data_IF_569140854815
#
_entry.id   IF_569140854815
#
_cell.length_a   1.000
_cell.length_b   1.000
_cell.length_c   1.000
_cell.angle_alpha   90.00
_cell.angle_beta   90.00
_cell.angle_gamma   90.00
#
_symmetry.space_group_name_H-M   'P 1'
#
loop_
_entity.id
_entity.type
_entity.pdbx_description
1 polymer ?
#
# COMPACT_ATOMS: atom_id res chain seq x y z
N UNK A 1 -19.32 3.77 45.86
CA UNK A 1 -20.32 2.73 45.11
C UNK A 1 -19.79 3.15 43.80
N UNK A 2 -19.09 2.66 43.38
CA UNK A 2 -17.93 3.04 41.60
C UNK A 2 -18.72 1.73 40.79
N UNK A 3 -19.55 2.56 40.17
CA UNK A 3 -19.40 1.51 38.67
C UNK A 3 -18.42 1.32 38.19
N UNK A 4 -18.39 0.18 37.81
CA UNK A 4 -16.95 -0.09 37.19
C UNK A 4 -17.96 -0.54 35.82
N UNK A 5 -17.27 0.39 34.63
CA UNK A 5 -17.78 0.67 33.09
C UNK A 5 -16.88 -0.67 32.53
N UNK A 6 -17.62 -1.20 31.38
CA UNK A 6 -17.14 -2.62 31.06
C UNK A 6 -16.48 -1.95 29.74
N UNK A 7 -15.32 -2.13 29.91
CA UNK A 7 -14.01 -1.64 29.06
C UNK A 7 -14.41 -2.72 27.43
N UNK A 8 -15.56 -2.84 26.90
CA UNK A 8 -15.57 -4.01 25.41
C UNK A 8 -15.01 -2.92 24.54
N UNK A 9 -14.00 -2.74 24.94
CA UNK A 9 -12.74 -1.87 23.59
C UNK A 9 -12.97 -2.95 22.31
N UNK A 10 -13.91 -2.64 21.65
CA UNK A 10 -13.77 -3.35 20.01
C UNK A 10 -12.38 -3.12 19.57
N UNK A 11 -11.16 -4.11 19.73
CA UNK A 11 -9.89 -4.10 19.14
C UNK A 11 -9.76 -4.34 17.60
N UNK A 12 -9.92 -3.09 16.98
CA UNK A 12 -9.98 -3.14 15.21
C UNK A 12 -9.21 -4.37 15.14
N UNK A 13 -8.72 -4.86 14.31
CA UNK A 13 -7.68 -5.27 13.72
C UNK A 13 -7.33 -5.28 12.02
N UNK A 14 -6.59 -4.71 11.47
CA UNK A 14 -6.47 -4.75 9.88
C UNK A 14 -6.64 -5.77 9.40
N UNK A 15 -6.70 -7.00 10.01
CA UNK A 15 -7.43 -8.77 9.76
C UNK A 15 -8.62 -8.17 9.65
N UNK A 16 -10.04 -7.32 10.36
CA UNK A 16 -10.79 -7.35 10.51
C UNK A 16 -11.38 -6.66 9.56
N UNK A 17 -10.84 -5.43 8.98
CA UNK A 17 -11.29 -4.73 7.91
C UNK A 17 -11.07 -5.22 6.53
N UNK A 18 -10.04 -6.43 6.29
CA UNK A 18 -9.80 -7.08 5.63
C UNK A 18 -10.46 -7.83 5.12
N UNK A 19 -11.30 -8.56 6.29
CA UNK A 19 -12.04 -9.83 6.45
C UNK A 19 -13.74 -9.15 5.55
N UNK A 20 -13.85 -7.91 6.22
CA UNK A 20 -15.43 -7.21 5.58
C UNK A 20 -15.44 -7.01 4.27
N UNK A 21 -14.02 -6.44 3.67
CA UNK A 21 -14.09 -6.35 1.89
C UNK A 21 -13.91 -7.90 1.68
N UNK A 22 -13.09 -9.05 2.07
CA UNK A 22 -13.42 -10.06 1.39
C UNK A 22 -14.63 -11.36 1.33
N UNK A 23 -15.16 -10.71 2.55
CA UNK A 23 -16.65 -11.28 2.69
C UNK A 23 -17.55 -10.10 1.38
N UNK A 24 -17.55 -9.34 1.16
CA UNK A 24 -18.08 -8.30 0.17
C UNK A 24 -17.50 -9.07 -1.49
N UNK A 25 -16.36 -9.67 -1.51
CA UNK A 25 -15.87 -9.93 -2.78
C UNK A 25 -16.68 -11.24 -2.80
N UNK A 26 -16.75 -12.41 -1.80
CA UNK A 26 -17.36 -13.28 -1.67
C UNK A 26 -19.04 -13.26 -2.26
N UNK A 27 -19.58 -12.34 -2.01
CA UNK A 27 -20.98 -11.89 -1.57
C UNK A 27 -21.32 -11.75 -2.92
N UNK A 28 -20.37 -10.72 -4.01
CA UNK A 28 -20.44 -10.36 -5.19
C UNK A 28 -20.16 -11.73 -6.14
N UNK A 29 -19.09 -12.34 -5.70
CA UNK A 29 -18.94 -13.76 -6.39
C UNK A 29 -20.07 -14.60 -5.99
N UNK A 30 -20.80 -15.25 -5.26
CA UNK A 30 -22.02 -15.62 -4.94
C UNK A 30 -23.24 -15.03 -6.00
N UNK A 31 -23.53 -13.59 -6.21
CA UNK A 31 -24.31 -13.06 -7.10
C UNK A 31 -24.31 -12.88 -8.28
N UNK A 32 -22.95 -12.77 -9.25
CA UNK A 32 -22.29 -13.21 -10.39
C UNK A 32 -22.69 -14.87 -11.08
N UNK A 33 -22.68 -15.89 -9.82
CA UNK A 33 -22.85 -16.90 -10.08
C UNK A 33 -24.23 -17.00 -10.06
N UNK A 34 -24.83 -16.68 -9.42
CA UNK A 34 -26.42 -16.48 -9.76
C UNK A 34 -27.15 -15.86 -10.99
N UNK A 35 -26.49 -14.61 -11.28
CA UNK A 35 -27.01 -14.19 -12.65
C UNK A 35 -26.32 -15.18 -13.85
N UNK A 36 -25.33 -16.03 -13.81
CA UNK A 36 -25.00 -16.24 -15.13
C UNK A 36 -25.89 -17.64 -15.22
N UNK A 37 -25.99 -18.06 -13.92
CA UNK A 37 -27.05 -19.29 -14.09
C UNK A 37 -28.41 -18.89 -14.07
N UNK A 38 -28.89 -18.05 -14.00
CA UNK A 38 -30.35 -17.27 -14.76
C UNK A 38 -30.03 -16.87 -16.30
N UNK A 39 -29.24 -16.43 -16.49
CA UNK A 39 -28.96 -16.23 -17.52
C UNK A 39 -28.86 -17.80 -19.02
N UNK A 40 -27.96 -18.88 -18.26
CA UNK A 40 -28.10 -20.06 -18.84
C UNK A 40 -29.38 -20.64 -19.15
N UNK A 41 -30.27 -20.65 -18.00
CA UNK A 41 -31.27 -20.89 -18.04
C UNK A 41 -32.21 -20.79 -19.35
N UNK A 42 -32.01 -18.88 -18.94
CA UNK A 42 -33.13 -18.26 -19.97
C UNK A 42 -32.53 -18.62 -22.02
N UNK A 43 -31.55 -19.18 -21.78
CA UNK A 43 -31.36 -19.91 -23.32
C UNK A 43 -31.62 -20.97 -23.49
N UNK A 44 -32.71 -21.77 -22.43
CA UNK A 44 -33.14 -22.87 -22.49
C UNK A 44 -32.26 -24.05 -23.27
N UNK A 45 -30.32 -23.71 -22.58
CA UNK A 45 -29.74 -25.26 -22.85
C UNK A 45 -29.88 -26.38 -22.60
N UNK A 46 -29.78 -27.66 -23.06
CA UNK A 46 -29.89 -28.46 -22.27
C UNK A 46 -29.01 -28.77 -20.87
N UNK A 47 -29.49 -29.17 -19.97
CA UNK A 47 -28.84 -29.31 -18.41
C UNK A 47 -27.57 -29.34 -18.67
N UNK A 48 -27.50 -30.85 -19.86
CA UNK A 48 -25.87 -31.55 -19.44
C UNK A 48 -24.83 -30.37 -19.94
N UNK A 49 -25.21 -29.37 -20.88
CA UNK A 49 -24.69 -28.34 -21.27
C UNK A 49 -24.25 -27.14 -20.44
N UNK A 50 -25.92 -27.02 -19.72
CA UNK A 50 -25.70 -25.72 -19.44
C UNK A 50 -25.01 -25.73 -17.79
N UNK A 51 -24.90 -26.90 -17.18
CA UNK A 51 -24.82 -27.59 -16.02
C UNK A 51 -22.91 -27.66 -16.14
N UNK A 52 -22.51 -28.07 -17.16
CA UNK A 52 -21.03 -28.06 -17.66
C UNK A 52 -20.20 -26.58 -17.52
N UNK A 53 -21.04 -25.88 -18.14
CA UNK A 53 -20.61 -24.50 -18.28
C UNK A 53 -20.24 -23.68 -16.80
N UNK A 54 -21.59 -23.90 -15.85
CA UNK A 54 -21.04 -23.50 -14.52
C UNK A 54 -20.70 -24.12 -14.17
N UNK A 55 -20.35 -24.97 -13.71
CA UNK A 55 -19.87 -26.08 -13.00
C UNK A 55 -17.85 -25.85 -13.50
N UNK A 56 -17.57 -25.39 -14.90
CA UNK A 56 -16.37 -25.25 -15.60
C UNK A 56 -15.87 -24.01 -14.83
N UNK A 57 -17.10 -22.44 -15.12
CA UNK A 57 -16.86 -21.42 -14.19
C UNK A 57 -16.49 -21.50 -12.43
N UNK A 58 -17.37 -22.52 -12.01
CA UNK A 58 -17.46 -22.91 -10.60
C UNK A 58 -16.02 -23.37 -10.23
N UNK A 59 -15.57 -24.27 -11.20
CA UNK A 59 -14.51 -25.51 -10.52
C UNK A 59 -13.12 -24.52 -9.96
N UNK A 60 -12.81 -23.70 -10.57
CA UNK A 60 -11.53 -22.95 -10.23
C UNK A 60 -10.19 -23.79 -11.04
N UNK A 61 -10.53 -24.50 -11.64
CA UNK A 61 -9.71 -25.00 -12.49
C UNK A 61 -9.28 -24.79 -13.91
N UNK A 62 -7.75 -23.98 -13.17
CA UNK A 62 -6.84 -23.37 -14.39
C UNK A 62 -6.84 -24.85 -15.96
N UNK A 63 -7.47 -23.93 -17.13
CA UNK A 63 -8.22 -24.34 -18.33
C UNK A 63 -9.13 -24.67 -18.50
N UNK A 64 -9.99 -24.81 -17.92
CA UNK A 64 -11.46 -25.13 -18.06
C UNK A 64 -12.45 -24.01 -18.40
N UNK A 65 -11.56 -22.87 -17.97
CA UNK A 65 -12.88 -21.87 -18.47
C UNK A 65 -12.79 -21.61 -20.34
N UNK A 66 -11.05 -21.78 -20.53
CA UNK A 66 -11.21 -22.24 -22.46
C UNK A 66 -12.06 -22.77 -23.27
N UNK A 67 -11.98 -24.04 -22.27
CA UNK A 67 -12.70 -25.07 -22.85
C UNK A 67 -14.43 -24.47 -22.91
N UNK A 68 -14.87 -23.89 -22.01
CA UNK A 68 -15.91 -23.69 -21.67
C UNK A 68 -16.43 -22.58 -22.84
N UNK A 69 -15.36 -21.42 -23.02
CA UNK A 69 -15.49 -20.37 -24.08
C UNK A 69 -15.41 -20.99 -25.42
N UNK A 70 -14.53 -21.85 -25.78
CA UNK A 70 -14.48 -22.65 -27.06
C UNK A 70 -15.55 -23.76 -27.54
N UNK A 71 -16.53 -24.36 -26.37
CA UNK A 71 -17.87 -24.63 -26.59
C UNK A 71 -18.93 -23.92 -26.98
N UNK A 72 -18.83 -22.72 -26.24
CA UNK A 72 -19.64 -21.37 -26.78
C UNK A 72 -19.68 -20.72 -28.27
N UNK A 73 -17.94 -20.60 -28.92
CA UNK A 73 -17.91 -20.43 -29.94
C UNK A 73 -18.57 -21.57 -31.07
N UNK A 74 -18.76 -22.51 -30.52
CA UNK A 74 -18.61 -23.65 -31.79
C UNK A 74 -20.01 -23.82 -32.00
N UNK A 75 -20.30 -24.29 -33.55
CA UNK A 75 -21.59 -23.68 -34.54
C UNK A 75 -22.64 -25.16 -33.76
N UNK A 76 -21.81 -26.57 -33.03
CA UNK A 76 -22.83 -27.31 -32.59
C UNK A 76 -23.75 -26.85 -31.16
N UNK A 77 -23.13 -25.41 -30.72
CA UNK A 77 -23.43 -24.77 -29.33
C UNK A 77 -25.10 -23.96 -29.96
N UNK A 78 -24.92 -23.36 -30.94
CA UNK A 78 -26.24 -23.10 -31.69
C UNK A 78 -27.35 -23.70 -32.06
N UNK A 79 -26.70 -24.72 -32.48
CA UNK A 79 -27.53 -25.80 -33.11
C UNK A 79 -28.53 -26.86 -32.39
N UNK A 80 -28.47 -26.93 -30.94
CA UNK A 80 -28.95 -27.37 -29.80
C UNK A 80 -29.76 -26.19 -29.49
N UNK A 81 -30.01 -25.11 -29.34
CA UNK A 81 -30.86 -24.01 -28.20
C UNK A 81 -31.95 -24.31 -28.63
N UNK A 82 -33.07 -25.04 -28.64
CA UNK A 82 -34.22 -24.92 -28.59
C UNK A 82 -35.51 -23.86 -28.10
N UNK A 83 -35.08 -22.66 -28.50
CA UNK A 83 -35.55 -21.54 -27.92
C UNK A 83 -36.40 -20.63 -29.01
N UNK A 84 -37.64 -19.79 -28.17
CA UNK A 84 -38.38 -19.24 -29.16
C UNK A 84 -37.47 -17.50 -29.44
N UNK A 85 -36.32 -17.26 -28.75
CA UNK A 85 -35.55 -16.50 -29.01
C UNK A 85 -34.62 -16.48 -30.09
N UNK A 86 -35.14 -15.22 -31.11
CA UNK A 86 -34.27 -14.80 -32.28
C UNK A 86 -32.83 -14.83 -32.55
N UNK A 87 -32.11 -14.97 -33.07
CA UNK A 87 -30.71 -15.54 -32.91
C UNK A 87 -29.63 -14.06 -32.54
N UNK A 88 -30.20 -12.62 -32.64
CA UNK A 88 -29.98 -11.59 -31.84
C UNK A 88 -29.71 -11.39 -30.58
N UNK A 89 -31.21 -11.96 -29.58
CA UNK A 89 -31.46 -11.71 -28.43
C UNK A 89 -30.74 -13.21 -27.90
N UNK A 90 -30.10 -14.05 -28.62
CA UNK A 90 -29.09 -15.37 -28.35
C UNK A 90 -28.27 -14.59 -27.99
N UNK A 91 -27.31 -14.35 -28.92
CA UNK A 91 -26.43 -13.66 -29.21
C UNK A 91 -25.49 -12.44 -28.20
N UNK A 92 -27.22 -11.60 -27.16
CA UNK A 92 -26.64 -10.65 -26.63
C UNK A 92 -26.79 -11.50 -24.87
N UNK A 93 -27.76 -12.20 -24.76
CA UNK A 93 -27.63 -13.20 -23.93
C UNK A 93 -25.88 -14.02 -23.84
N UNK A 94 -25.26 -14.70 -24.70
CA UNK A 94 -23.96 -14.89 -24.72
C UNK A 94 -23.00 -13.85 -24.50
N UNK A 95 -22.80 -13.06 -24.98
CA UNK A 95 -22.30 -11.88 -24.56
C UNK A 95 -22.06 -11.39 -23.29
N UNK A 96 -23.24 -11.56 -22.55
CA UNK A 96 -23.97 -10.88 -21.19
C UNK A 96 -22.72 -12.24 -20.32
N UNK A 97 -23.04 -13.32 -20.41
CA UNK A 97 -22.41 -14.63 -20.09
C UNK A 97 -21.10 -14.50 -20.24
N UNK A 98 -20.40 -13.92 -21.07
CA UNK A 98 -19.43 -13.93 -21.25
C UNK A 98 -18.94 -12.65 -20.52
N UNK A 99 -19.20 -11.75 -20.05
CA UNK A 99 -18.65 -10.44 -19.52
C UNK A 99 -18.59 -10.95 -18.03
N UNK A 100 -19.93 -11.51 -17.51
CA UNK A 100 -20.22 -11.90 -16.35
C UNK A 100 -18.99 -13.06 -15.60
N UNK A 101 -18.92 -14.42 -16.82
CA UNK A 101 -17.72 -14.60 -16.84
C UNK A 101 -16.16 -14.35 -16.57
N UNK A 102 -15.79 -13.38 -16.78
CA UNK A 102 -14.88 -12.67 -16.98
C UNK A 102 -14.74 -11.97 -15.76
N UNK A 103 -15.53 -11.34 -15.52
CA UNK A 103 -16.00 -10.78 -13.97
C UNK A 103 -15.56 -12.00 -12.34
N UNK A 104 -16.48 -12.90 -12.89
CA UNK A 104 -16.27 -13.68 -11.79
C UNK A 104 -14.91 -14.61 -11.40
N UNK A 105 -14.35 -14.90 -12.89
CA UNK A 105 -12.62 -14.84 -13.09
C UNK A 105 -11.57 -14.33 -12.17
N UNK A 106 -12.13 -12.87 -12.42
CA UNK A 106 -11.07 -11.92 -11.63
C UNK A 106 -11.23 -11.90 -10.31
N UNK A 107 -12.57 -11.92 -10.11
CA UNK A 107 -13.16 -11.43 -8.60
C UNK A 107 -12.56 -12.56 -7.63
N UNK A 108 -13.13 -14.13 -8.30
CA UNK A 108 -11.93 -16.00 -7.59
C UNK A 108 -10.77 -15.60 -7.75
N UNK A 109 -10.17 -14.70 -8.32
CA UNK A 109 -8.92 -15.16 -8.10
C UNK A 109 -8.26 -13.82 -7.54
N UNK A 110 -9.15 -12.61 -7.44
CA UNK A 110 -8.63 -11.90 -6.39
C UNK A 110 -8.56 -12.00 -4.94
N UNK A 111 -9.76 -13.16 -4.51
CA UNK A 111 -10.20 -13.94 -3.43
C UNK A 111 -9.01 -14.67 -2.73
N UNK A 112 -8.42 -15.37 -4.08
CA UNK A 112 -7.57 -16.31 -4.11
C UNK A 112 -6.53 -15.71 -3.42
N UNK A 113 -5.79 -15.07 -4.27
CA UNK A 113 -4.59 -13.87 -3.96
C UNK A 113 -4.62 -13.52 -2.29
N UNK A 114 -5.85 -12.65 -1.85
CA UNK A 114 -5.93 -12.16 -0.13
C UNK A 114 -6.37 -13.25 0.68
N UNK A 115 -6.59 -14.88 0.27
CA UNK A 115 -6.64 -15.59 0.94
C UNK A 115 -5.15 -16.21 1.55
N UNK A 116 -4.05 -16.61 0.65
CA UNK A 116 -2.85 -16.41 0.47
C UNK A 116 -2.13 -15.06 1.00
N UNK A 117 -2.45 -14.14 0.86
CA UNK A 117 -1.96 -13.09 1.88
C UNK A 117 -2.15 -13.35 3.24
N UNK A 118 -3.34 -13.34 3.26
CA UNK A 118 -3.70 -13.33 4.99
C UNK A 118 -2.92 -14.50 5.85
N UNK A 119 -2.70 -15.76 4.84
CA UNK A 119 -1.80 -17.24 5.58
C UNK A 119 -0.60 -16.94 5.61
N UNK A 120 -0.28 -15.60 4.84
CA UNK A 120 1.00 -15.24 4.80
C UNK A 120 2.14 -16.00 4.22
N UNK A 121 1.80 -16.49 3.32
CA UNK A 121 2.82 -17.34 2.61
C UNK A 121 2.37 -17.04 0.71
N UNK A 122 3.22 -16.53 0.02
CA UNK A 122 2.67 -15.99 -1.70
C UNK A 122 3.82 -16.42 -2.37
N UNK A 123 3.60 -16.89 -3.17
CA UNK A 123 4.81 -17.57 -4.62
C UNK A 123 4.97 -16.19 -5.51
N UNK A 124 5.96 -15.93 -5.99
CA UNK A 124 6.48 -14.57 -6.86
C UNK A 124 5.80 -13.91 -7.60
N UNK A 125 4.63 -15.12 -8.36
CA UNK A 125 3.85 -15.23 -9.29
C UNK A 125 2.48 -14.46 -8.82
N UNK A 126 1.88 -15.18 -7.75
CA UNK A 126 0.53 -14.50 -7.34
C UNK A 126 0.97 -13.24 -6.22
N UNK A 127 2.45 -12.88 -5.97
CA UNK A 127 2.67 -11.56 -5.41
C UNK A 127 2.54 -10.30 -6.18
N UNK A 128 2.89 -11.05 -8.23
CA UNK A 128 3.49 -9.56 -8.60
C UNK A 128 1.81 -9.22 -8.98
N UNK A 129 0.98 -10.17 -9.31
CA UNK A 129 -0.76 -10.08 -9.68
C UNK A 129 -1.15 -9.30 -8.28
N UNK A 130 -0.82 -9.21 -7.00
CA UNK A 130 -1.37 -8.36 -6.22
C UNK A 130 -1.40 -7.26 -6.03
N UNK A 131 -2.24 -6.50 -6.20
CA UNK A 131 -2.83 -4.89 -6.31
C UNK A 131 -2.63 -4.38 -5.10
N UNK A 132 -1.64 -3.46 -5.00
CA UNK A 132 -1.56 -2.68 -3.48
C UNK A 132 -2.07 -1.44 -3.59
N UNK A 133 -3.33 -1.28 -3.05
CA UNK A 133 -3.63 0.09 -3.11
C UNK A 133 -2.77 1.32 -2.73
N UNK A 134 -2.61 1.92 -3.43
CA UNK A 134 -1.37 3.52 -4.13
C UNK A 134 -2.44 4.69 -3.13
N UNK A 135 -1.67 5.93 -3.52
CA UNK A 135 -2.13 7.07 -3.72
C UNK A 135 -1.75 7.80 -4.81
N UNK A 136 -2.64 7.89 -5.73
CA UNK A 136 -2.12 8.21 -7.05
C UNK A 136 -1.35 9.91 -7.11
N UNK A 137 -0.39 9.96 -6.34
CA UNK A 137 0.19 11.23 -6.17
C UNK A 137 0.69 11.88 -7.83
N UNK A 138 0.39 13.23 -7.73
CA UNK A 138 0.44 14.04 -9.03
C UNK A 138 1.17 15.42 -9.03
N UNK A 139 1.87 15.50 -9.84
CA UNK A 139 3.05 16.74 -10.32
C UNK A 139 4.02 16.48 -8.89
N UNK A 140 4.52 17.26 -8.57
CA UNK A 140 5.98 17.74 -7.83
C UNK A 140 5.46 16.54 -6.72
N UNK A 141 4.61 16.09 -5.92
CA UNK A 141 4.47 15.30 -5.24
C UNK A 141 5.13 13.67 -5.59
N UNK A 142 4.58 13.65 -7.07
CA UNK A 142 4.56 12.06 -7.59
C UNK A 142 6.01 12.56 -8.08
N UNK A 143 6.49 13.36 -8.36
CA UNK A 143 8.38 13.59 -8.94
C UNK A 143 8.77 12.88 -7.61
N UNK A 144 8.54 13.56 -6.54
CA UNK A 144 9.04 13.49 -5.02
C UNK A 144 8.94 11.40 -4.73
N UNK A 145 7.50 11.28 -4.31
CA UNK A 145 7.39 10.63 -4.01
C UNK A 145 7.09 9.01 -4.54
N UNK A 146 6.39 9.08 -5.76
CA UNK A 146 6.42 8.23 -6.84
C UNK A 146 4.59 7.84 -6.12
N UNK A 147 4.45 6.71 -6.04
CA UNK A 147 3.10 6.22 -5.64
C UNK A 147 3.13 5.44 -4.62
N UNK A 148 2.59 6.13 -3.44
CA UNK A 148 2.93 5.53 -1.92
C UNK A 148 1.93 4.44 -1.93
N UNK A 149 2.14 3.42 -1.36
CA UNK A 149 1.09 2.63 -0.25
C UNK A 149 -0.23 3.69 0.69
N UNK A 150 -1.66 3.03 0.55
CA UNK A 150 -2.37 4.11 1.65
C UNK A 150 -1.89 4.27 2.80
N UNK A 151 -0.97 3.06 3.63
CA UNK A 151 -0.52 3.34 4.95
C UNK A 151 0.90 3.78 4.89
N UNK A 152 1.51 3.89 4.20
CA UNK A 152 2.58 4.53 4.56
C UNK A 152 3.22 5.53 5.64
N UNK A 153 4.21 5.42 5.86
CA UNK A 153 4.87 6.13 6.55
C UNK A 153 6.19 7.08 6.46
N UNK A 154 5.98 7.87 6.41
CA UNK A 154 6.81 9.15 5.92
C UNK A 154 7.47 10.06 7.07
N UNK A 155 8.93 9.80 7.02
CA UNK A 155 9.77 10.67 8.42
C UNK A 155 10.16 11.92 7.49
N UNK A 156 10.00 12.81 8.06
CA UNK A 156 10.50 14.65 7.52
C UNK A 156 11.73 14.50 8.92
N UNK A 157 13.04 15.05 8.41
CA UNK A 157 13.46 15.45 9.16
C UNK A 157 14.67 16.70 8.73
N UNK A 158 15.59 17.59 9.76
CA UNK A 158 16.25 18.26 9.48
C UNK A 158 16.39 19.45 10.36
N UNK A 159 17.64 20.18 10.40
CA UNK A 159 18.07 21.16 11.39
C UNK A 159 16.96 22.07 11.78
N UNK A 160 16.94 23.32 12.56
CA UNK A 160 16.02 24.13 12.70
C UNK A 160 16.40 25.13 11.59
N UNK A 161 14.82 25.42 11.80
CA UNK A 161 14.38 26.13 10.56
C UNK A 161 15.05 26.12 9.34
N UNK A 162 15.30 24.90 8.62
CA UNK A 162 15.45 24.41 7.58
C UNK A 162 14.22 24.40 6.45
N UNK A 163 12.84 24.97 7.40
CA UNK A 163 11.04 24.42 6.44
C UNK A 163 10.71 23.54 6.46
N UNK A 164 11.15 22.38 7.62
CA UNK A 164 10.77 21.27 7.47
C UNK A 164 9.00 21.39 8.09
N UNK A 165 8.47 22.37 8.74
CA UNK A 165 7.05 22.19 9.03
C UNK A 165 6.47 23.29 7.96
N UNK A 166 6.83 23.75 7.23
CA UNK A 166 6.47 24.40 6.10
C UNK A 166 5.83 23.78 4.89
N UNK A 167 7.58 23.09 4.94
CA UNK A 167 6.61 21.49 4.58
C UNK A 167 5.71 20.62 4.48
N UNK A 168 6.01 20.08 5.42
CA UNK A 168 4.89 19.27 6.33
C UNK A 168 3.33 19.78 6.35
N UNK A 169 3.16 21.23 6.17
CA UNK A 169 1.89 21.94 6.35
C UNK A 169 1.15 21.51 4.73
N UNK A 170 2.30 21.90 3.65
CA UNK A 170 2.54 21.54 2.39
C UNK A 170 2.15 20.15 1.86
N UNK A 171 2.27 19.32 2.43
CA UNK A 171 2.11 18.09 2.17
C UNK A 171 0.85 17.86 2.94
N UNK A 172 0.35 17.78 4.41
CA UNK A 172 -0.71 17.66 4.93
C UNK A 172 -2.02 18.44 3.78
N UNK A 173 -1.74 19.74 3.42
CA UNK A 173 -2.48 20.21 2.51
C UNK A 173 -2.84 19.28 1.59
N UNK A 174 -1.80 18.65 0.39
CA UNK A 174 -1.82 17.92 -0.35
C UNK A 174 -2.45 16.56 -0.43
N UNK A 175 -2.28 15.91 1.20
CA UNK A 175 -2.87 14.92 1.30
C UNK A 175 -4.46 14.77 1.73
N UNK A 176 -4.91 16.28 2.13
CA UNK A 176 -6.18 16.31 2.60
C UNK A 176 -7.33 16.49 0.99
N UNK A 177 -6.75 16.23 -0.21
CA UNK A 177 -7.26 16.41 -1.03
C UNK A 177 -7.82 14.62 -1.49
N UNK A 178 -7.16 13.70 -0.70
CA UNK A 178 -7.39 12.07 -0.76
C UNK A 178 -8.19 11.93 0.58
N UNK A 179 -8.61 12.79 1.88
CA UNK A 179 -9.26 12.10 2.44
C UNK A 179 -8.57 13.33 3.70
N UNK A 180 -9.56 12.83 4.93
CA UNK A 180 -9.55 13.86 6.09
C UNK A 180 -7.68 13.55 6.65
N UNK A 181 -7.21 14.82 7.15
CA UNK A 181 -5.84 14.84 7.78
C UNK A 181 -6.11 15.55 9.20
N UNK A 182 -5.02 15.31 10.11
CA UNK A 182 -5.11 15.31 11.25
C UNK A 182 -3.53 16.31 11.26
N UNK A 183 -3.35 17.45 11.70
CA UNK A 183 -2.17 18.04 12.07
C UNK A 183 -1.72 18.20 13.06
N UNK A 184 -1.02 16.94 14.12
CA UNK A 184 -0.29 17.69 15.48
C UNK A 184 0.88 18.87 15.26
N UNK A 185 -0.43 19.99 16.00
CA UNK A 185 1.42 20.87 15.80
C UNK A 185 1.78 21.01 17.30
N UNK A 186 2.57 20.03 18.04
CA UNK A 186 2.89 19.88 19.22
C UNK A 186 3.94 20.64 19.30
N UNK A 187 4.73 21.06 18.17
CA UNK A 187 6.07 22.12 18.84
C UNK A 187 5.18 23.63 19.00
N UNK A 188 4.67 23.72 17.76
CA UNK A 188 4.43 25.44 17.89
C UNK A 188 2.71 25.61 18.69
N UNK A 189 2.16 24.71 18.65
CA UNK A 189 0.46 24.96 19.34
C UNK A 189 -0.20 25.98 18.29
N UNK A 190 -1.33 26.23 18.40
CA UNK A 190 -2.12 27.27 17.55
C UNK A 190 -1.42 28.75 18.00
N UNK A 191 0.12 29.06 17.30
CA UNK A 191 0.53 30.21 17.15
C UNK A 191 0.19 31.14 16.33
N UNK A 192 0.83 32.22 15.97
CA UNK A 192 0.79 33.49 15.00
C UNK A 192 1.04 32.55 13.99
N UNK A 193 2.55 31.85 13.76
CA UNK A 193 3.00 31.54 12.95
C UNK A 193 2.53 30.13 12.06
N UNK A 194 2.17 29.08 12.92
CA UNK A 194 1.78 28.34 12.43
C UNK A 194 -0.09 29.11 11.43
N UNK A 195 -0.46 29.64 12.15
CA UNK A 195 -1.71 30.37 11.28
C UNK A 195 -1.01 31.43 10.10
N UNK A 196 0.10 31.54 9.91
CA UNK A 196 0.74 32.31 8.36
C UNK A 196 1.07 31.01 7.74
N UNK A 197 1.48 29.90 8.06
CA UNK A 197 1.71 29.05 7.59
C UNK A 197 0.97 28.48 6.92
N UNK A 198 -0.66 28.22 7.66
CA UNK A 198 -2.11 27.68 6.86
C UNK A 198 -2.61 28.66 6.25
N UNK A 199 -2.31 29.99 6.19
CA UNK A 199 -2.75 30.96 5.20
C UNK A 199 -1.89 30.75 4.13
N UNK A 200 -0.67 30.74 4.10
CA UNK A 200 0.35 30.71 2.94
C UNK A 200 0.34 29.15 2.17
N UNK A 201 -0.10 28.18 2.92
CA UNK A 201 0.30 27.11 2.26
C UNK A 201 -0.71 25.54 3.01
N UNK A 202 -1.67 25.73 3.18
CA UNK A 202 -2.67 24.97 4.34
C UNK A 202 -3.74 25.35 4.41
N UNK A 203 -5.03 25.53 3.85
CA UNK A 203 -6.27 26.01 3.87
C UNK A 203 -7.44 24.98 3.35
N UNK A 204 -7.04 23.91 3.34
CA UNK A 204 -8.31 22.53 2.65
C UNK A 204 -9.31 22.78 3.93
N UNK A 205 -10.15 22.44 3.67
CA UNK A 205 -11.46 21.81 4.95
C UNK A 205 -10.97 20.35 5.53
N UNK A 206 -10.56 19.71 4.47
CA UNK A 206 -10.50 18.52 5.18
C UNK A 206 -8.64 18.62 5.82
N UNK A 207 -8.28 19.14 6.52
CA UNK A 207 -7.38 19.39 7.23
C UNK A 207 -7.31 20.38 8.45
N UNK A 208 -7.44 19.34 9.89
CA UNK A 208 -7.74 19.45 11.24
C UNK A 208 -6.22 19.84 11.76
N UNK A 209 -5.95 20.47 12.90
CA UNK A 209 -5.62 21.36 13.47
C UNK A 209 -5.58 20.83 15.00
N UNK A 210 -4.49 20.36 15.49
CA UNK A 210 -4.11 20.20 17.10
C UNK A 210 -3.44 20.74 17.59
N UNK A 211 -3.17 21.44 18.97
CA UNK A 211 -2.94 21.40 20.13
C UNK A 211 -2.37 20.26 20.94
N UNK A 212 -2.16 18.74 21.06
CA UNK A 212 -1.89 17.62 21.35
C UNK A 212 -0.14 17.79 21.93
N UNK A 213 -0.04 17.53 23.28
CA UNK A 213 0.99 17.47 23.84
C UNK A 213 0.98 15.74 24.33
N UNK A 214 0.80 15.28 24.36
CA UNK A 214 1.01 13.99 24.62
C UNK A 214 0.43 12.79 23.98
N UNK A 215 1.27 11.43 23.90
CA UNK A 215 0.54 10.16 23.30
C UNK A 215 -1.09 9.78 23.57
N UNK A 216 -1.60 10.08 24.62
CA UNK A 216 -2.72 9.95 24.85
C UNK A 216 -3.62 10.79 24.35
N UNK A 217 -3.26 11.68 24.18
CA UNK A 217 -4.07 12.31 23.28
C UNK A 217 -4.46 12.49 21.90
N UNK A 218 -3.41 12.04 21.36
CA UNK A 218 -3.09 11.68 19.84
C UNK A 218 -4.08 10.05 19.71
N UNK A 219 -3.46 9.11 20.81
CA UNK A 219 -4.57 8.00 20.64
C UNK A 219 -5.70 8.26 21.12
N UNK A 220 -6.29 8.99 21.38
CA UNK A 220 -7.96 9.40 21.92
C UNK A 220 -8.35 9.37 20.76
N UNK A 221 -7.51 10.54 20.49
CA UNK A 221 -8.27 11.46 18.87
C UNK A 221 -8.55 10.68 17.70
N UNK A 222 -7.49 9.84 17.33
CA UNK A 222 -7.34 8.62 16.11
C UNK A 222 -8.33 7.41 16.85
N UNK A 223 -8.76 7.24 17.98
CA UNK A 223 -9.48 5.84 18.01
C UNK A 223 -10.98 6.41 17.15
N UNK A 224 -11.50 5.54 16.58
CA UNK A 224 -12.67 5.71 15.83
C UNK A 224 -13.00 7.28 15.12
N UNK A 225 -11.70 7.58 14.39
CA UNK A 225 -11.92 8.73 14.11
C UNK A 225 -11.85 8.38 12.53
N UNK A 226 -12.38 9.25 11.61
CA UNK A 226 -12.23 8.76 10.20
C UNK A 226 -11.07 9.25 9.33
N UNK A 227 -10.13 9.96 10.19
CA UNK A 227 -8.33 10.58 9.77
C UNK A 227 -7.85 8.96 8.81
N UNK A 228 -7.29 9.51 7.74
CA UNK A 228 -6.90 8.85 6.89
C UNK A 228 -5.30 9.28 6.98
N UNK A 229 -4.86 10.42 7.25
CA UNK A 229 -3.66 10.96 7.83
C UNK A 229 -3.18 10.92 8.77
N UNK A 230 -2.56 11.26 9.95
CA UNK A 230 -1.66 11.93 10.54
C UNK A 230 -0.60 12.67 10.57
N UNK A 231 -0.16 13.80 10.57
CA UNK A 231 1.04 14.57 10.98
C UNK A 231 1.36 14.92 12.13
N UNK A 232 2.45 14.95 12.56
CA UNK A 232 2.93 14.90 13.66
C UNK A 232 4.10 15.77 14.11
N UNK A 233 3.73 17.26 14.46
CA UNK A 233 5.25 18.11 14.17
C UNK A 233 5.36 18.84 15.48
N UNK A 234 6.05 18.47 16.47
CA UNK A 234 7.16 17.27 16.55
C UNK A 234 7.61 16.24 17.26
N UNK A 235 7.39 14.89 17.06
CA UNK A 235 7.69 13.50 17.86
C UNK A 235 8.67 13.94 18.96
N UNK A 236 9.71 14.68 18.59
CA UNK A 236 10.54 14.77 20.08
C UNK A 236 10.37 15.94 20.97
N UNK A 237 9.14 16.79 20.80
CA UNK A 237 8.49 17.56 21.40
C UNK A 237 7.98 17.30 22.67
N UNK A 238 7.10 16.26 22.37
CA UNK A 238 6.36 14.91 23.12
C UNK A 238 6.92 13.76 23.57
N UNK A 239 8.38 13.86 23.23
CA UNK A 239 9.26 12.52 23.43
C UNK A 239 8.21 11.55 22.71
N UNK A 240 8.21 10.78 21.67
CA UNK A 240 7.22 10.06 21.09
C UNK A 240 8.35 8.81 20.71
N UNK A 241 8.49 7.69 20.96
CA UNK A 241 9.55 6.62 20.80
C UNK A 241 9.30 6.14 19.44
N UNK A 242 9.59 4.88 18.54
CA UNK A 242 9.96 4.11 17.53
C UNK A 242 8.47 3.74 17.89
N UNK A 243 8.70 2.76 19.58
CA UNK A 243 7.53 1.82 19.65
C UNK A 243 5.72 2.72 19.47
N UNK A 244 5.84 3.24 19.93
CA UNK A 244 4.46 4.54 20.47
C UNK A 244 4.32 4.71 19.05
N UNK A 245 5.09 5.17 18.04
CA UNK A 245 4.53 5.55 16.68
C UNK A 245 4.19 3.95 15.94
N UNK A 246 4.72 3.10 16.00
CA UNK A 246 4.12 1.77 15.99
C UNK A 246 3.20 1.30 16.40
N UNK A 247 2.77 1.54 17.51
CA UNK A 247 1.78 1.18 18.09
C UNK A 247 0.43 1.98 17.79
N UNK A 248 0.71 3.65 17.23
CA UNK A 248 -0.70 4.21 16.57
C UNK A 248 -1.03 3.32 15.36
N UNK A 249 0.33 2.90 14.42
CA UNK A 249 -0.13 2.46 13.53
C UNK A 249 -0.99 1.31 13.20
N UNK A 250 -0.68 0.41 14.42
CA UNK A 250 -1.07 -0.78 14.31
C UNK A 250 -2.94 -0.29 14.89
N UNK A 251 -2.94 0.07 16.13
CA UNK A 251 -4.08 0.94 16.41
C UNK A 251 -5.37 1.44 15.41
N UNK A 252 -4.20 1.85 14.41
CA UNK A 252 -4.65 2.91 12.95
C UNK A 252 -4.43 1.80 11.59
N UNK A 253 -4.69 0.68 11.29
CA UNK A 253 -4.07 0.14 10.06
C UNK A 253 -4.62 0.84 8.95
N UNK A 254 -5.30 1.36 8.67
CA UNK A 254 -5.78 2.13 7.41
C UNK A 254 -5.30 3.35 6.91
N UNK A 255 -4.20 3.96 8.21
CA UNK A 255 -4.17 5.29 8.53
C UNK A 255 -2.10 5.58 7.93
N UNK A 256 -2.15 6.58 6.81
CA UNK A 256 -0.73 7.07 7.13
C UNK A 256 -0.14 7.94 7.74
N UNK A 257 0.81 7.93 7.94
CA UNK A 257 1.30 8.74 9.72
C UNK A 257 2.52 9.37 8.61
N UNK A 258 2.83 10.72 8.50
CA UNK A 258 3.79 11.85 8.68
C UNK A 258 4.45 12.15 9.65
N UNK A 259 6.07 11.60 10.20
CA UNK A 259 6.35 12.01 11.24
C UNK A 259 7.22 13.67 11.13
N UNK A 260 7.17 14.37 11.71
CA UNK A 260 8.63 15.14 11.87
C UNK A 260 9.58 15.03 12.92
N UNK A 261 11.21 15.16 12.46
CA UNK A 261 11.83 15.20 13.73
C UNK A 261 13.16 16.20 13.56
N UNK A 262 13.58 16.42 14.60
CA UNK A 262 14.81 17.23 14.80
C UNK A 262 15.89 16.75 14.63
N UNK A 263 16.50 17.09 13.34
CA UNK A 263 18.03 16.40 13.06
C UNK A 263 19.22 17.12 14.31
N UNK A 264 20.25 15.77 14.59
CA UNK A 264 21.21 16.16 15.36
C UNK A 264 22.46 16.50 15.21
N UNK A 265 22.98 17.44 16.12
CA UNK A 265 24.37 18.80 15.71
C UNK A 265 24.79 17.99 14.61
N UNK A 266 25.29 16.61 14.55
CA UNK A 266 26.09 16.05 12.98
C UNK A 266 25.04 15.70 12.05
N UNK A 267 23.32 16.17 12.11
CA UNK A 267 22.91 15.84 10.69
C UNK A 267 22.56 14.55 10.68
N UNK A 268 22.38 13.91 11.50
CA UNK A 268 21.70 12.58 11.59
C UNK A 268 20.09 13.11 12.22
N UNK A 269 18.89 12.20 11.70
CA UNK A 269 17.80 12.13 12.61
C UNK A 269 17.85 11.63 13.89
N UNK A 270 17.67 12.87 15.02
CA UNK A 270 17.39 13.04 16.58
C UNK A 270 17.06 11.79 17.00
N UNK A 271 17.24 10.15 17.55
CA UNK A 271 16.43 9.14 18.45
C UNK A 271 16.85 7.86 17.54
N UNK A 272 17.33 7.58 16.49
CA UNK A 272 17.97 6.64 16.20
C UNK A 272 17.64 6.24 14.37
N UNK A 273 18.51 5.15 13.63
CA UNK A 273 18.00 4.43 12.41
C UNK A 273 17.13 3.37 12.86
N UNK A 274 16.51 3.47 13.79
CA UNK A 274 15.33 2.53 13.66
C UNK A 274 13.98 3.25 13.28
N UNK A 275 14.27 4.73 13.31
CA UNK A 275 12.63 5.39 12.64
C UNK A 275 12.95 5.75 11.28
N UNK A 276 14.61 5.47 10.93
CA UNK A 276 14.07 5.47 9.29
C UNK A 276 14.07 4.12 8.85
N UNK A 277 14.20 3.12 9.89
CA UNK A 277 14.00 1.46 8.86
C UNK A 277 12.30 1.37 8.87
N UNK A 278 11.57 1.87 9.65
CA UNK A 278 10.55 1.77 10.07
C UNK A 278 9.75 2.61 8.68
N UNK A 279 10.50 3.31 8.09
CA UNK A 279 9.67 4.28 6.97
C UNK A 279 9.93 3.84 5.89
N UNK A 280 8.80 4.04 5.74
CA UNK A 280 8.71 3.71 3.60
C UNK A 280 9.29 4.96 3.04
N UNK A 281 9.29 6.27 3.29
CA UNK A 281 9.47 7.39 2.78
C UNK A 281 10.72 8.33 3.88
N UNK A 282 11.56 8.90 3.66
CA UNK A 282 12.43 9.23 4.59
C UNK A 282 13.01 10.83 3.97
N UNK A 283 12.66 12.12 4.50
CA UNK A 283 12.71 13.40 3.93
C UNK A 283 14.12 14.12 4.55
N UNK A 284 14.88 14.74 4.10
CA UNK A 284 15.79 15.54 4.73
C UNK A 284 15.55 16.96 4.24
N UNK A 285 15.50 17.61 5.14
CA UNK A 285 15.02 18.96 4.73
C UNK A 285 16.07 20.27 4.89
N UNK A 286 16.87 20.64 3.62
CA UNK A 286 18.43 21.32 4.10
C UNK A 286 17.98 22.84 3.20
N UNK A 287 17.60 24.04 3.70
CA UNK A 287 17.74 25.27 3.44
C UNK A 287 16.52 25.25 2.06
N UNK A 288 15.67 24.98 2.78
CA UNK A 288 14.22 24.47 2.29
C UNK A 288 14.42 23.87 0.68
N UNK A 289 14.84 23.30 0.71
CA UNK A 289 15.38 21.88 -0.13
C UNK A 289 14.23 20.70 0.48
N UNK A 290 13.54 20.06 -0.15
CA UNK A 290 13.41 18.52 0.47
C UNK A 290 14.60 17.76 -0.50
N UNK A 291 15.16 16.56 0.18
CA UNK A 291 15.65 15.71 0.03
C UNK A 291 14.84 14.46 -0.21
N UNK A 292 14.29 13.63 -0.47
CA UNK A 292 13.61 12.26 -0.34
C UNK A 292 14.78 11.15 -0.91
N UNK A 293 14.03 9.93 0.27
CA UNK A 293 15.09 8.39 0.07
C UNK A 293 13.92 7.72 0.53
N UNK A 294 13.47 6.80 -0.36
CA UNK A 294 12.35 6.18 -0.02
C UNK A 294 12.16 4.75 -0.47
N UNK A 295 11.29 3.67 -0.41
CA UNK A 295 10.80 2.07 -1.13
C UNK A 295 10.32 2.61 -2.45
N UNK A 296 9.15 3.80 -2.25
CA UNK A 296 8.44 4.17 -3.98
C UNK A 296 9.02 4.80 -4.71
N UNK A 297 10.00 5.45 -4.45
CA UNK A 297 10.64 6.76 -5.56
C UNK A 297 12.11 6.32 -5.19
N UNK A 298 13.18 6.43 -6.31
CA UNK A 298 14.41 7.11 -6.07
C UNK A 298 15.12 7.81 -5.60
N UNK A 299 16.24 8.81 -5.10
CA UNK A 299 16.68 9.98 -4.52
C UNK A 299 15.68 10.62 -5.28
N UNK A 300 15.11 11.96 -5.42
CA UNK A 300 14.70 13.25 -5.65
C UNK A 300 14.52 14.26 -4.53
N UNK A 301 14.32 15.42 -5.32
CA UNK A 301 14.03 16.68 -4.89
C UNK A 301 13.12 17.59 -5.17
N UNK A 302 12.96 18.48 -4.12
CA UNK A 302 11.47 19.30 -4.55
C UNK A 302 12.16 20.33 -3.59
N UNK A 303 11.62 21.49 -3.98
CA UNK A 303 11.80 23.09 -3.64
C UNK A 303 10.50 23.59 -2.44
N UNK A 304 10.60 23.68 -1.15
CA UNK A 304 9.84 24.04 -0.13
C UNK A 304 9.67 25.26 -0.62
N UNK A 305 10.20 26.22 -0.92
CA UNK A 305 9.87 27.85 -0.81
C UNK A 305 10.40 28.14 -2.04
N UNK A 306 10.34 28.81 -2.60
CA UNK A 306 10.96 29.86 -3.73
C UNK A 306 12.35 30.14 -3.08
N UNK A 307 13.27 30.63 -3.98
CA UNK A 307 14.92 30.61 -3.73
C UNK A 307 15.58 29.99 -2.85
N UNK A 308 14.76 28.38 -2.90
CA UNK A 308 15.36 27.74 -1.92
C UNK A 308 17.33 27.59 -2.62
N UNK A 309 18.49 27.62 -1.74
CA UNK A 309 19.56 27.05 -2.43
C UNK A 309 19.34 25.58 -2.46
N UNK A 310 19.81 25.29 -3.78
CA UNK A 310 20.99 23.96 -4.39
C UNK A 310 21.05 23.85 -3.28
N UNK A 311 21.33 22.15 -2.96
CA UNK A 311 22.26 21.69 -1.86
C UNK A 311 23.11 21.59 -2.63
N UNK A 312 24.71 21.92 -2.81
CA UNK A 312 25.55 21.14 -3.62
C UNK A 312 26.05 20.12 -2.77
N UNK A 313 25.54 19.38 -1.94
CA UNK A 313 25.18 18.30 -1.28
C UNK A 313 25.42 17.06 -2.52
N UNK A 314 26.44 16.30 -2.46
CA UNK A 314 25.57 15.04 -3.34
C UNK A 314 25.22 14.46 -2.49
N UNK A 315 24.40 13.13 -3.25
CA UNK A 315 23.20 12.06 -2.29
C UNK A 315 23.12 11.73 -1.28
N UNK A 316 22.38 12.28 -0.38
CA UNK A 316 22.08 11.55 1.15
C UNK A 316 22.33 10.44 1.44
N UNK A 317 23.92 10.49 1.76
CA UNK A 317 24.46 9.00 2.23
C UNK A 317 23.51 8.49 3.84
N UNK A 318 22.87 7.41 3.18
CA UNK A 318 22.21 6.92 4.02
C UNK A 318 22.92 6.75 5.59
N UNK A 319 22.45 6.36 6.77
CA UNK A 319 23.50 5.87 8.01
C UNK A 319 24.85 5.50 7.50
N UNK A 320 25.84 5.38 7.58
CA UNK A 320 26.87 4.86 7.36
C UNK A 320 26.84 3.34 8.42
N UNK A 321 26.64 2.31 7.77
CA UNK A 321 26.97 0.88 8.68
C UNK A 321 28.31 1.56 9.72
N UNK A 322 27.65 1.05 10.59
CA UNK A 322 29.34 1.39 12.07
C UNK A 322 30.42 0.17 10.95
N UNK A 323 31.04 0.94 10.69
CA UNK A 323 32.16 0.25 10.69
C UNK A 323 32.70 -0.74 11.34
N UNK A 324 32.82 -2.05 10.79
CA UNK A 324 33.87 -2.55 11.58
C UNK A 324 33.41 -4.48 10.84
N UNK A 325 32.62 -4.82 9.92
CA UNK A 325 32.59 -6.21 9.56
C UNK A 325 32.32 -6.37 7.78
N UNK A 326 32.47 -5.06 7.01
CA UNK A 326 32.69 -5.15 5.81
C UNK A 326 34.15 -5.26 5.09
N UNK A 327 35.14 -5.06 5.82
CA UNK A 327 36.61 -5.28 5.38
C UNK A 327 36.89 -6.63 5.00
N UNK A 328 36.54 -7.52 5.96
CA UNK A 328 36.73 -8.87 6.09
C UNK A 328 36.24 -10.01 5.03
N UNK A 329 35.06 -9.44 4.44
CA UNK A 329 34.01 -10.03 2.88
C UNK A 329 35.00 -9.45 1.58
N UNK A 330 35.26 -8.50 1.67
CA UNK A 330 35.89 -7.91 -0.01
C UNK A 330 36.92 -8.85 -0.38
N UNK A 331 37.86 -9.48 0.38
CA UNK A 331 38.80 -10.32 0.28
C UNK A 331 39.25 -11.59 -0.51
N UNK A 332 37.40 -11.92 0.02
CA UNK A 332 37.29 -13.37 -1.10
C UNK A 332 37.04 -13.52 -2.56
N UNK A 333 36.50 -12.06 -3.05
CA UNK A 333 35.98 -13.10 -4.34
C UNK A 333 37.22 -11.98 -5.32
N UNK A 334 38.30 -12.00 -5.13
CA UNK A 334 39.07 -11.40 -5.82
C UNK A 334 39.75 -12.45 -6.59
N UNK A 335 39.63 -13.24 -8.02
CA UNK A 335 40.57 -14.10 -8.87
C UNK A 335 40.39 -15.38 -8.85
N UNK A 336 38.69 -15.72 -9.35
CA UNK A 336 38.98 -17.31 -10.32
C UNK A 336 39.28 -16.63 -10.87
N UNK A 337 40.85 -17.00 -11.84
CA UNK A 337 40.39 -16.58 -13.77
C UNK A 337 40.02 -18.02 -14.23
N UNK A 338 39.22 -18.24 -15.23
CA UNK A 338 38.74 -18.88 -15.92
C UNK A 338 39.62 -19.00 -17.00
N UNK A 339 40.37 -19.74 -16.96
CA UNK A 339 41.18 -20.49 -18.31
C UNK A 339 40.77 -22.34 -18.01
N UNK A 340 40.27 -21.81 -19.73
CA UNK A 340 39.93 -23.82 -19.95
C UNK A 340 41.31 -24.79 -19.45
N UNK A 341 40.83 -25.86 -19.21
CA UNK A 341 41.33 -27.29 -19.44
C UNK A 341 40.35 -28.16 -18.96
N UNK A 342 39.66 -28.86 -19.92
CA UNK A 342 38.96 -30.35 -19.86
C UNK A 342 39.93 -31.19 -19.79
N UNK A 343 39.84 -32.02 -19.16
CA UNK A 343 40.23 -33.83 -19.00
C UNK A 343 40.32 -34.29 -17.56
N UNK A 344 40.02 -35.53 -17.61
CA UNK A 344 39.64 -35.90 -16.56
C UNK A 344 38.53 -36.43 -15.62
N UNK A 345 38.50 -38.53 -16.13
CA UNK A 345 37.46 -39.17 -15.79
C UNK A 345 36.94 -39.20 -14.42
N UNK A 346 35.57 -39.06 -14.15
CA UNK A 346 35.07 -39.28 -12.80
C UNK A 346 34.40 -40.49 -12.75
N UNK A 347 34.88 -41.44 -12.05
CA UNK A 347 34.68 -42.77 -11.87
C UNK A 347 33.63 -42.82 -10.58
N UNK A 348 32.34 -43.47 -11.12
CA UNK A 348 30.98 -43.44 -10.09
C UNK A 348 30.82 -44.76 -9.42
N UNK A 349 32.22 -45.10 -9.31
CA UNK A 349 31.84 -46.87 -8.41
C UNK A 349 31.74 -47.13 -7.29
N UNK A 350 30.83 -45.88 -6.38
CA UNK A 350 30.96 -45.80 -5.18
C UNK A 350 29.77 -44.90 -4.35
N UNK A 351 28.66 -45.93 -4.58
CA UNK A 351 27.72 -45.54 -3.91
C UNK A 351 26.47 -45.95 -4.21
N UNK A 352 26.99 -47.24 -2.92
CA UNK A 352 25.52 -48.10 -2.58
C UNK A 352 24.57 -47.61 -1.50
#
# INVERSE_FOLDING_TARGET
MYLEGDDNGIDFNENDFHIEEQDMVRARIQELQNEIKALVIHLRVPRAVGLGMVLAGLAGQRGLGAIGMAALGSAGFYAGMKSELNEEQKRRIIDRIMERQGELERLMRKDEIEDKRIGGIMNAGDLMQYQYESYPFAGKWEELFGEPSKTFHCMVFGKPKQGKSIFAVQFANYLSEFGPVLYVAAEEGFSATLQKKIRDYGSNPNLDFADYRSYEQIESCLRNSDYKFCVIDSINFINLTPEDIEELKAQNPTMAFVTIQQATKNGSARGSQQFAHNCDMVVEVINGVAHHMGRFQGASEMQVWENAQESKRGPVRGPKPANNDMQQMEMDFGHANFTDEVSGDVDFSNWG
#
